data_IF_852257276798
#
_entry.id   IF_852257276798
#
_cell.length_a   1.000
_cell.length_b   1.000
_cell.length_c   1.000
_cell.angle_alpha   90.00
_cell.angle_beta   90.00
_cell.angle_gamma   90.00
#
_symmetry.space_group_name_H-M   'P 1'
#
loop_
_entity.id
_entity.type
_entity.pdbx_description
1 polymer ?
#
# COMPACT_ATOMS: atom_id res chain seq x y z
N UNK A 1 -23.89 -0.76 17.60
CA UNK A 1 -25.06 -1.55 16.58
C UNK A 1 -25.63 -0.56 15.22
N UNK A 2 -25.41 0.62 15.61
CA UNK A 2 -26.22 1.54 14.23
C UNK A 2 -25.41 1.91 13.09
N UNK A 3 -23.84 1.96 13.42
CA UNK A 3 -22.67 1.77 11.95
C UNK A 3 -22.72 0.62 11.42
N UNK A 4 -23.18 -0.85 12.17
CA UNK A 4 -23.06 -1.63 11.46
C UNK A 4 -24.67 -1.84 10.62
N UNK A 5 -25.90 -1.32 11.45
CA UNK A 5 -27.03 -1.20 10.28
C UNK A 5 -27.04 -0.12 9.39
N UNK A 6 -26.51 0.98 9.08
CA UNK A 6 -26.57 1.43 7.98
C UNK A 6 -25.74 0.92 6.90
N UNK A 7 -24.17 0.04 7.16
CA UNK A 7 -23.52 -0.31 6.28
C UNK A 7 -24.47 -1.11 5.63
N UNK A 8 -25.03 -2.14 6.38
CA UNK A 8 -26.34 -3.10 6.01
C UNK A 8 -27.16 -2.60 5.28
N UNK A 9 -27.48 -1.74 5.67
CA UNK A 9 -29.16 -1.13 5.05
C UNK A 9 -28.49 -0.22 3.79
N UNK A 10 -27.52 -0.14 3.54
CA UNK A 10 -26.56 1.30 2.50
C UNK A 10 -26.55 0.21 1.36
N UNK A 11 -25.52 -0.85 1.86
CA UNK A 11 -24.43 -0.96 0.92
C UNK A 11 -24.60 -2.60 0.38
N UNK A 12 -25.71 -3.33 1.34
CA UNK A 12 -26.29 -4.69 1.63
C UNK A 12 -25.25 -5.61 1.96
N UNK A 13 -24.21 -5.25 2.80
CA UNK A 13 -22.73 -5.66 3.16
C UNK A 13 -22.99 -6.09 4.65
N UNK A 14 -22.61 -6.78 5.34
CA UNK A 14 -22.02 -7.43 6.82
C UNK A 14 -20.49 -6.75 7.16
N UNK A 15 -20.26 -5.80 8.11
CA UNK A 15 -19.25 -5.31 9.04
C UNK A 15 -18.87 -6.16 10.22
N UNK A 16 -17.81 -6.13 10.27
CA UNK A 16 -17.53 -6.52 12.07
C UNK A 16 -16.71 -5.29 12.60
N UNK A 17 -16.96 -5.05 13.47
CA UNK A 17 -16.87 -4.22 14.88
C UNK A 17 -16.11 -4.22 15.74
N UNK A 18 -14.97 -4.06 15.93
CA UNK A 18 -13.98 -3.49 17.37
C UNK A 18 -14.01 -1.98 17.88
N UNK A 19 -13.95 -2.52 19.10
CA UNK A 19 -14.03 -1.35 20.22
C UNK A 19 -13.24 -1.78 21.48
N UNK A 20 -12.37 -0.46 21.87
CA UNK A 20 -10.82 -0.61 22.63
C UNK A 20 -10.73 0.92 23.03
N UNK A 21 -9.80 0.39 24.02
CA UNK A 21 -8.94 2.08 24.25
C UNK A 21 -7.86 2.29 23.83
N UNK A 22 -7.74 1.56 22.19
CA UNK A 22 -6.35 1.99 21.65
C UNK A 22 -6.59 1.56 20.13
N UNK A 23 -5.98 1.95 19.26
CA UNK A 23 -6.28 1.38 17.83
C UNK A 23 -5.28 0.14 17.51
N UNK A 24 -5.00 -0.16 18.30
CA UNK A 24 -4.00 -1.82 18.32
C UNK A 24 -4.98 -2.42 18.21
N UNK A 25 -5.88 -2.37 19.98
CA UNK A 25 -6.66 -3.46 20.61
C UNK A 25 -7.84 -3.81 19.83
N UNK A 26 -8.44 -1.87 18.90
CA UNK A 26 -9.83 -1.76 18.57
C UNK A 26 -9.46 -3.11 16.76
N UNK A 27 -8.53 -2.71 16.37
CA UNK A 27 -8.39 -3.51 15.17
C UNK A 27 -8.16 -4.90 15.11
N UNK A 28 -7.27 -5.84 16.66
CA UNK A 28 -7.18 -7.39 16.86
C UNK A 28 -9.38 -7.63 17.12
N UNK A 29 -9.88 -6.71 17.98
CA UNK A 29 -11.18 -6.88 18.25
C UNK A 29 -11.96 -7.06 16.85
N UNK A 30 -11.91 -6.33 15.77
CA UNK A 30 -12.51 -6.13 14.80
C UNK A 30 -12.33 -7.45 14.09
N UNK A 31 -11.16 -8.32 14.10
CA UNK A 31 -11.03 -9.68 13.61
C UNK A 31 -11.34 -10.85 14.59
N UNK A 32 -12.03 -10.62 15.91
CA UNK A 32 -12.21 -11.85 16.50
C UNK A 32 -13.47 -12.46 16.31
N UNK A 33 -14.50 -11.62 15.49
CA UNK A 33 -15.63 -12.49 15.41
C UNK A 33 -16.46 -12.06 13.86
N UNK A 34 -15.23 -12.50 13.51
CA UNK A 34 -15.48 -12.43 11.92
C UNK A 34 -16.70 -13.66 11.31
N UNK A 35 -18.13 -13.25 10.31
CA UNK A 35 -18.29 -12.47 9.77
C UNK A 35 -19.40 -11.53 10.89
N UNK A 36 -19.93 -10.35 10.59
CA UNK A 36 -21.09 -9.72 11.40
C UNK A 36 -20.70 -9.42 12.57
N UNK A 37 -19.19 -9.71 13.17
CA UNK A 37 -19.09 -9.74 14.60
C UNK A 37 -19.15 -8.09 14.93
N UNK A 38 -19.29 -7.90 16.53
CA UNK A 38 -19.36 -6.45 17.19
C UNK A 38 -18.08 -7.09 18.90
N UNK A 39 -17.13 -6.89 18.63
CA UNK A 39 -16.37 -7.06 20.00
C UNK A 39 -15.88 -5.85 20.58
N UNK A 40 -16.16 -5.83 22.04
CA UNK A 40 -15.65 -4.98 23.02
C UNK A 40 -14.99 -4.95 23.63
N UNK A 41 -13.77 -4.50 24.08
CA UNK A 41 -12.44 -5.01 24.89
C UNK A 41 -12.29 -3.59 25.91
N UNK A 42 -13.12 -3.53 27.16
CA UNK A 42 -12.90 -2.90 28.66
C UNK A 42 -11.24 -2.46 28.79
N UNK A 43 -11.44 -1.24 29.05
CA UNK A 43 -9.68 -1.15 30.28
C UNK A 43 -9.47 -1.86 31.18
N UNK A 44 -10.42 -2.29 31.81
CA UNK A 44 -9.99 -3.25 33.06
C UNK A 44 -9.88 -4.63 32.61
N UNK A 45 -10.07 -5.21 31.39
CA UNK A 45 -9.86 -6.65 30.97
C UNK A 45 -8.91 -6.64 29.33
N UNK A 46 -8.25 -4.98 29.49
CA UNK A 46 -6.62 -5.16 28.35
C UNK A 46 -5.53 -6.12 28.75
N UNK A 47 -5.29 -6.27 29.96
CA UNK A 47 -4.55 -6.97 30.37
C UNK A 47 -4.54 -8.61 30.64
N UNK A 48 -5.64 -9.34 30.92
CA UNK A 48 -5.71 -10.32 30.60
C UNK A 48 -6.02 -11.17 28.91
N UNK A 49 -6.59 -9.98 28.30
CA UNK A 49 -6.97 -10.05 26.57
C UNK A 49 -5.32 -10.06 26.17
N UNK A 50 -4.14 -9.52 26.60
CA UNK A 50 -2.89 -9.18 25.59
C UNK A 50 -2.23 -10.78 26.24
N UNK A 51 -2.47 -11.00 27.26
CA UNK A 51 -1.89 -12.04 28.11
C UNK A 51 -2.25 -13.51 27.41
N UNK A 52 -3.64 -13.79 27.24
CA UNK A 52 -4.02 -14.67 26.42
C UNK A 52 -3.78 -14.75 25.12
N UNK A 53 -3.37 -13.21 24.14
CA UNK A 53 -3.68 -12.78 22.81
C UNK A 53 -2.50 -13.98 21.84
N UNK A 54 -3.06 -14.52 21.16
CA UNK A 54 -1.71 -15.29 19.92
C UNK A 54 -1.14 -14.30 19.37
N UNK A 55 -0.10 -14.73 19.41
CA UNK A 55 1.69 -13.42 18.66
C UNK A 55 0.87 -13.75 17.42
N UNK A 56 1.00 -14.72 16.82
CA UNK A 56 0.19 -14.31 15.17
C UNK A 56 -0.90 -14.02 14.64
N UNK A 57 -1.92 -13.09 15.81
CA UNK A 57 -2.66 -11.95 15.34
C UNK A 57 -2.80 -10.70 15.76
N UNK A 58 -1.62 -10.29 16.60
CA UNK A 58 -0.74 -9.39 16.51
C UNK A 58 -0.59 -8.59 14.73
N UNK A 59 -1.17 -7.32 14.70
CA UNK A 59 -0.53 -6.46 13.61
C UNK A 59 1.03 -6.23 13.14
N UNK A 60 1.69 -6.76 11.93
CA UNK A 60 3.06 -6.84 11.59
C UNK A 60 3.67 -8.22 12.10
N UNK A 61 3.08 -9.22 12.54
CA UNK A 61 3.22 -10.39 12.88
C UNK A 61 2.72 -11.40 11.78
N UNK A 62 3.74 -11.07 10.11
CA UNK A 62 3.61 -12.21 9.13
C UNK A 62 4.77 -13.24 9.26
N UNK A 63 4.17 -14.44 9.13
CA UNK A 63 4.79 -15.43 8.59
C UNK A 63 6.25 -15.51 8.90
N UNK A 64 7.42 -14.61 8.16
CA UNK A 64 9.21 -14.56 9.23
C UNK A 64 8.81 -13.82 10.53
N UNK A 65 8.04 -13.58 10.35
CA UNK A 65 8.26 -13.00 12.08
C UNK A 65 7.81 -13.15 12.99
N UNK A 66 6.37 -14.36 12.63
CA UNK A 66 6.29 -15.54 13.34
C UNK A 66 7.14 -16.53 13.63
N UNK A 67 7.84 -17.15 12.60
CA UNK A 67 8.73 -17.97 12.60
C UNK A 67 9.78 -17.31 13.93
N UNK A 68 10.06 -16.48 13.74
CA UNK A 68 11.55 -15.64 14.97
C UNK A 68 11.37 -15.76 15.76
N UNK A 69 9.72 -15.29 16.28
CA UNK A 69 8.93 -15.65 17.65
C UNK A 69 9.00 -16.41 18.28
N UNK A 70 8.40 -17.36 17.68
CA UNK A 70 8.38 -19.08 17.97
C UNK A 70 9.96 -19.37 18.06
N UNK A 71 11.23 -19.64 17.91
CA UNK A 71 12.53 -19.05 17.98
C UNK A 71 12.45 -18.82 19.32
N UNK A 72 11.98 -17.50 19.49
CA UNK A 72 12.15 -16.98 20.90
C UNK A 72 11.28 -17.99 22.12
N UNK A 73 10.47 -18.44 21.35
CA UNK A 73 9.57 -18.97 22.99
C UNK A 73 8.39 -17.74 23.07
N UNK A 74 7.84 -17.23 22.09
CA UNK A 74 6.42 -16.37 22.13
C UNK A 74 5.53 -16.89 21.34
N UNK A 75 4.51 -17.44 21.76
CA UNK A 75 3.40 -17.82 21.33
C UNK A 75 2.25 -16.73 21.80
N UNK A 76 2.59 -16.10 22.64
CA UNK A 76 0.99 -15.23 23.26
C UNK A 76 1.85 -13.87 23.23
N UNK A 77 0.86 -12.71 22.81
CA UNK A 77 1.79 -11.55 23.22
C UNK A 77 1.86 -11.22 24.81
N UNK A 78 1.63 -11.69 25.81
CA UNK A 78 1.69 -11.91 27.21
C UNK A 78 3.30 -12.46 27.46
N UNK A 79 3.71 -13.40 26.45
CA UNK A 79 4.99 -14.18 26.51
C UNK A 79 6.24 -13.24 26.26
N UNK A 80 5.66 -12.09 25.61
CA UNK A 80 6.81 -11.06 24.82
C UNK A 80 6.96 -9.95 26.36
N UNK A 81 6.39 -10.08 27.01
CA UNK A 81 6.60 -9.12 28.86
C UNK A 81 7.55 -9.67 29.29
N UNK A 82 7.66 -11.54 29.54
CA UNK A 82 8.49 -12.44 30.22
C UNK A 82 10.44 -11.92 29.67
N UNK A 83 10.13 -11.27 28.34
CA UNK A 83 11.87 -10.96 27.63
C UNK A 83 11.99 -9.92 27.90
N UNK A 84 13.36 -9.34 28.29
CA UNK A 84 14.38 -8.01 28.48
C UNK A 84 13.88 -7.50 27.06
N UNK A 85 13.29 -6.46 26.99
CA UNK A 85 13.45 -5.98 25.78
C UNK A 85 14.88 -5.19 25.03
N UNK A 86 16.17 -5.30 25.87
CA UNK A 86 16.86 -5.38 24.65
C UNK A 86 17.45 -6.70 23.97
N UNK A 87 17.08 -7.52 24.66
CA UNK A 87 16.85 -9.09 23.50
C UNK A 87 16.11 -8.98 22.45
N UNK A 88 14.72 -8.41 22.75
CA UNK A 88 14.00 -8.31 21.82
C UNK A 88 14.37 -7.01 20.81
N UNK A 89 14.63 -6.28 21.13
CA UNK A 89 15.36 -5.02 19.99
C UNK A 89 16.88 -5.67 19.33
N UNK A 90 17.02 -6.54 19.83
CA UNK A 90 18.38 -7.58 19.42
C UNK A 90 18.17 -8.15 18.43
N UNK A 91 17.22 -9.51 18.33
CA UNK A 91 16.38 -10.32 17.53
C UNK A 91 15.20 -9.78 16.31
N UNK A 92 14.73 -8.11 16.81
CA UNK A 92 13.22 -7.53 16.13
C UNK A 92 13.24 -6.57 15.63
N UNK A 93 14.69 -5.78 16.09
CA UNK A 93 14.84 -4.58 15.91
C UNK A 93 13.55 -3.61 16.34
N UNK A 94 13.61 -2.28 15.54
CA UNK A 94 12.64 -1.51 15.77
C UNK A 94 10.75 -2.22 16.16
N UNK A 95 10.58 -3.03 15.82
CA UNK A 95 9.96 -3.94 16.00
C UNK A 95 9.44 -4.61 17.51
N UNK A 96 10.39 -5.49 17.56
CA UNK A 96 10.68 -5.55 19.63
C UNK A 96 10.77 -4.77 20.42
N UNK A 97 10.91 -3.53 19.88
CA UNK A 97 10.52 -2.32 21.01
C UNK A 97 8.98 -1.80 21.16
N UNK A 98 8.51 -1.97 19.86
CA UNK A 98 6.74 -1.73 19.33
C UNK A 98 6.29 -2.93 19.74
N UNK A 99 6.74 -3.93 19.70
CA UNK A 99 5.94 -5.11 20.35
C UNK A 99 5.93 -5.58 22.10
N UNK A 100 6.98 -4.54 22.99
CA UNK A 100 6.93 -4.69 24.00
C UNK A 100 5.54 -3.32 24.49
N UNK A 101 5.89 -2.36 23.68
CA UNK A 101 4.91 -1.27 24.13
C UNK A 101 3.35 -2.17 24.08
N UNK A 102 3.46 -2.66 22.97
CA UNK A 102 1.85 -3.27 22.29
C UNK A 102 1.73 -4.29 23.58
N UNK A 103 2.76 -5.30 24.27
CA UNK A 103 2.71 -5.86 25.41
C UNK A 103 2.00 -5.28 26.57
N UNK A 104 2.34 -4.32 27.09
CA UNK A 104 1.64 -3.83 28.28
C UNK A 104 0.70 -2.81 27.77
N UNK A 105 -0.20 -3.15 26.44
CA UNK A 105 -1.40 -2.52 26.18
C UNK A 105 -1.31 -1.11 25.67
N UNK A 106 -0.17 -0.30 25.35
CA UNK A 106 0.15 0.62 25.30
C UNK A 106 0.38 1.22 23.62
N UNK A 107 -0.66 1.56 23.10
CA UNK A 107 -0.70 1.96 21.56
C UNK A 107 -0.70 3.53 21.30
N UNK A 108 -0.06 4.56 21.58
CA UNK A 108 -0.27 5.87 21.59
C UNK A 108 -0.44 6.56 19.74
N UNK A 109 -0.80 5.23 18.93
CA UNK A 109 -0.91 5.86 17.60
C UNK A 109 -2.29 6.41 17.41
N UNK A 110 -1.95 8.19 17.00
CA UNK A 110 -3.27 8.53 16.80
C UNK A 110 -4.01 8.18 15.64
N UNK A 111 -5.53 8.69 15.81
CA UNK A 111 -6.56 8.48 14.13
C UNK A 111 -6.09 9.14 13.59
N UNK A 112 -5.86 9.06 12.48
CA UNK A 112 -5.22 10.40 11.38
C UNK A 112 -6.07 9.90 9.98
N UNK A 113 -7.06 10.80 9.67
CA UNK A 113 -8.29 10.18 8.92
C UNK A 113 -7.69 10.49 7.83
N UNK A 114 -6.68 11.60 7.36
CA UNK A 114 -6.38 12.31 5.93
C UNK A 114 -4.46 11.98 6.22
N UNK A 115 -4.00 10.80 5.85
CA UNK A 115 -2.55 10.99 5.71
C UNK A 115 -2.29 11.08 4.08
N UNK A 116 -1.52 11.83 3.84
CA UNK A 116 -0.95 12.03 2.59
C UNK A 116 -0.32 10.43 2.15
N UNK A 117 -0.86 10.37 0.75
CA UNK A 117 -0.36 9.41 0.39
C UNK A 117 1.49 9.25 -0.25
N UNK A 118 1.84 8.37 0.11
CA UNK A 118 3.34 8.23 -0.22
C UNK A 118 3.59 7.53 -1.50
N UNK A 119 2.72 6.97 -1.70
CA UNK A 119 2.39 5.87 -3.53
C UNK A 119 1.35 5.90 -3.88
N UNK A 120 1.67 6.01 -4.96
CA UNK A 120 0.15 5.79 -6.22
C UNK A 120 0.41 4.95 -6.93
N UNK A 121 -0.28 3.97 -7.31
CA UNK A 121 -0.08 2.55 -7.99
C UNK A 121 -1.98 1.80 -8.47
N UNK A 122 -1.19 1.48 -10.02
CA UNK A 122 -2.20 0.60 -10.43
C UNK A 122 -1.61 -0.73 -10.89
N UNK A 123 -1.98 -1.71 -10.59
CA UNK A 123 -2.33 -3.12 -10.89
C UNK A 123 -2.67 -3.67 -11.36
N UNK A 124 -2.83 -5.36 -12.52
CA UNK A 124 -4.08 -6.13 -12.59
C UNK A 124 -3.33 -7.33 -12.38
N UNK A 125 -4.10 -8.20 -11.84
CA UNK A 125 -3.99 -10.20 -12.41
C UNK A 125 -4.44 -9.83 -14.06
N UNK A 126 -3.61 -10.41 -14.77
CA UNK A 126 -4.20 -10.57 -16.09
C UNK A 126 -5.65 -11.82 -16.07
N UNK A 127 -6.17 -11.51 -17.49
CA UNK A 127 -7.29 -12.66 -17.58
C UNK A 127 -6.40 -14.54 -17.90
N UNK A 128 -5.30 -14.05 -18.94
CA UNK A 128 -4.56 -15.32 -18.95
C UNK A 128 -2.65 -14.91 -18.20
N UNK A 129 -2.32 -15.75 -18.34
CA UNK A 129 -0.42 -15.57 -17.88
C UNK A 129 0.06 -15.50 -19.08
N UNK A 130 0.97 -14.88 -19.31
CA UNK A 130 1.67 -14.15 -20.87
C UNK A 130 3.26 -14.20 -20.31
N UNK A 131 4.18 -14.30 -21.70
CA UNK A 131 5.42 -13.77 -21.88
C UNK A 131 5.11 -12.61 -22.95
N UNK A 132 4.05 -12.70 -23.45
CA UNK A 132 3.70 -11.32 -24.48
C UNK A 132 4.15 -10.19 -24.03
N UNK A 133 5.23 -9.56 -24.04
CA UNK A 133 5.77 -8.14 -23.89
C UNK A 133 5.34 -6.97 -24.75
N UNK A 134 4.31 -7.06 -25.69
CA UNK A 134 3.47 -6.31 -26.34
C UNK A 134 2.45 -5.65 -25.64
N UNK A 135 2.08 -7.14 -25.20
CA UNK A 135 -0.06 -7.38 -24.36
C UNK A 135 0.60 -6.43 -23.00
N UNK A 136 1.64 -7.21 -22.17
CA UNK A 136 2.45 -6.67 -21.00
C UNK A 136 2.28 -4.98 -21.58
N UNK A 137 3.20 -4.59 -21.86
CA UNK A 137 3.63 -3.13 -22.70
C UNK A 137 1.70 -1.86 -22.90
N UNK A 138 0.72 -2.76 -23.26
CA UNK A 138 -0.67 -2.22 -23.29
C UNK A 138 -1.33 -2.26 -22.29
N UNK A 139 -0.83 -3.18 -21.05
CA UNK A 139 -1.52 -3.11 -19.79
C UNK A 139 -0.99 -1.75 -18.89
N UNK A 140 0.20 -1.47 -18.90
CA UNK A 140 1.10 -0.61 -18.86
C UNK A 140 1.16 0.91 -18.81
N UNK A 141 0.53 0.76 -20.31
CA UNK A 141 -0.13 2.13 -20.88
C UNK A 141 -1.44 2.33 -20.29
N UNK A 142 -2.19 1.22 -19.96
CA UNK A 142 -3.30 1.94 -19.34
C UNK A 142 -3.28 2.22 -17.75
N UNK A 143 -2.80 1.54 -16.89
CA UNK A 143 -1.70 1.79 -16.05
C UNK A 143 -1.40 3.13 -15.61
N UNK A 144 -1.01 3.40 -16.55
CA UNK A 144 0.26 4.67 -16.44
C UNK A 144 -0.94 6.07 -16.42
N UNK A 145 -2.11 5.84 -17.83
CA UNK A 145 -2.46 6.70 -17.73
C UNK A 145 -3.64 6.46 -16.13
N UNK A 146 -3.73 5.72 -15.89
CA UNK A 146 -5.24 5.61 -14.29
C UNK A 146 -4.04 6.44 -13.08
N UNK A 147 -2.65 6.10 -12.91
CA UNK A 147 -1.53 6.40 -12.12
C UNK A 147 -1.78 7.93 -12.27
N UNK A 148 -1.06 8.63 -13.31
CA UNK A 148 -1.21 9.84 -13.88
C UNK A 148 -2.40 10.88 -13.21
N UNK A 149 -3.89 10.04 -13.87
CA UNK A 149 -4.84 10.70 -13.18
C UNK A 149 -4.83 10.82 -11.47
N UNK A 150 -4.49 9.93 -11.18
CA UNK A 150 -4.48 9.82 -9.25
C UNK A 150 -3.57 10.75 -8.75
N UNK A 151 -2.67 11.28 -9.35
CA UNK A 151 -1.68 12.31 -9.62
C UNK A 151 -2.17 13.13 -9.14
N UNK A 152 -2.48 13.64 -10.45
CA UNK A 152 -3.25 14.95 -10.43
C UNK A 152 -4.19 15.27 -9.97
N UNK A 153 -5.53 13.89 -9.70
CA UNK A 153 -6.48 14.53 -8.62
C UNK A 153 -6.00 14.55 -7.02
N UNK A 154 -4.45 14.00 -6.59
CA UNK A 154 -3.90 14.22 -5.52
C UNK A 154 -3.30 15.24 -5.48
N UNK A 155 -3.07 16.77 -6.55
CA UNK A 155 -2.04 17.63 -6.67
C UNK A 155 -0.58 17.57 -6.58
N UNK A 156 -0.19 15.94 -6.93
CA UNK A 156 0.91 16.27 -6.94
C UNK A 156 2.21 15.66 -7.98
N UNK A 157 3.23 15.37 -7.79
CA UNK A 157 3.96 14.75 -8.96
C UNK A 157 4.88 14.10 -8.60
N UNK A 158 5.66 12.86 -9.16
CA UNK A 158 6.30 11.84 -8.99
C UNK A 158 7.16 12.03 -9.46
N UNK A 159 8.22 11.60 -8.61
CA UNK A 159 10.20 11.21 -9.57
C UNK A 159 10.66 10.27 -9.83
N UNK A 160 9.89 9.01 -8.53
CA UNK A 160 10.25 7.13 -8.54
C UNK A 160 9.05 6.64 -9.56
N UNK A 161 8.94 5.67 -10.69
CA UNK A 161 8.57 5.04 -11.41
C UNK A 161 8.94 3.64 -11.43
N UNK A 162 7.97 3.04 -10.66
CA UNK A 162 8.14 1.40 -10.40
C UNK A 162 7.21 0.75 -10.86
N UNK A 163 7.93 -0.35 -11.54
CA UNK A 163 6.79 -1.77 -12.20
C UNK A 163 6.63 -2.80 -11.34
N UNK A 164 5.91 -3.48 -10.98
CA UNK A 164 5.83 -4.99 -10.47
C UNK A 164 5.32 -5.71 -11.28
N UNK A 165 5.79 -7.51 -11.43
CA UNK A 165 5.49 -8.02 -12.26
C UNK A 165 5.48 -9.32 -11.24
N UNK A 166 4.48 -10.07 -11.12
CA UNK A 166 4.30 -11.39 -10.37
C UNK A 166 4.28 -12.35 -11.61
N UNK A 167 4.95 -13.69 -11.43
CA UNK A 167 4.82 -14.55 -12.17
C UNK A 167 3.83 -15.89 -12.06
N UNK A 168 3.91 -17.07 -12.50
CA UNK A 168 2.92 -17.95 -12.51
C UNK A 168 3.46 -19.03 -11.11
N UNK A 169 4.74 -18.65 -10.72
CA UNK A 169 4.66 -19.27 -8.75
C UNK A 169 4.33 -18.26 -8.40
N UNK A 170 4.04 -17.20 -8.22
CA UNK A 170 3.67 -15.86 -7.34
C UNK A 170 4.79 -15.36 -6.98
N UNK A 171 5.67 -15.55 -7.43
CA UNK A 171 7.47 -14.75 -7.05
C UNK A 171 6.69 -13.43 -7.87
N UNK A 172 7.22 -11.80 -7.14
CA UNK A 172 7.13 -10.86 -7.25
C UNK A 172 8.49 -10.23 -7.54
N UNK A 173 8.89 -9.56 -8.60
CA UNK A 173 9.81 -8.29 -9.06
C UNK A 173 9.88 -7.03 -9.29
N UNK A 174 10.33 -6.32 -8.74
CA UNK A 174 10.00 -5.04 -8.82
C UNK A 174 11.08 -4.57 -9.61
N UNK A 175 11.03 -3.48 -10.62
CA UNK A 175 12.26 -2.49 -11.03
C UNK A 175 11.64 -1.05 -10.94
N UNK A 176 12.74 -0.19 -11.11
CA UNK A 176 12.45 1.42 -10.48
C UNK A 176 13.33 2.01 -11.38
N UNK A 177 13.06 3.64 -11.91
CA UNK A 177 13.87 4.46 -11.92
C UNK A 177 13.33 5.81 -11.49
N UNK A 178 14.37 6.56 -11.21
CA UNK A 178 13.80 8.00 -10.49
C UNK A 178 14.78 8.88 -11.55
N UNK A 179 13.17 9.93 -11.81
CA UNK A 179 13.36 10.81 -12.89
C UNK A 179 14.19 12.08 -12.61
N UNK A 180 14.55 13.10 -13.15
CA UNK A 180 15.22 14.23 -12.51
C UNK A 180 14.15 15.15 -12.50
N UNK A 181 13.10 15.83 -13.20
CA UNK A 181 12.05 16.03 -13.16
C UNK A 181 10.89 15.68 -12.95
N UNK A 182 9.79 15.59 -12.01
CA UNK A 182 8.89 14.76 -11.51
C UNK A 182 7.74 15.42 -12.15
N UNK A 183 6.74 14.13 -12.71
CA UNK A 183 5.88 13.89 -13.61
C UNK A 183 4.48 13.80 -13.01
N UNK A 184 3.50 13.95 -13.84
CA UNK A 184 2.01 13.47 -13.40
C UNK A 184 1.58 13.35 -14.91
N UNK A 185 2.50 13.21 -16.06
CA UNK A 185 2.11 12.64 -17.40
C UNK A 185 2.13 11.17 -17.68
N UNK A 186 1.15 10.95 -18.40
CA UNK A 186 0.74 9.99 -18.29
C UNK A 186 1.87 9.05 -19.49
N UNK A 187 2.09 9.71 -20.10
CA UNK A 187 3.12 9.35 -21.23
C UNK A 187 4.44 9.23 -21.16
N UNK A 188 5.25 10.41 -19.98
CA UNK A 188 6.39 9.90 -18.99
C UNK A 188 6.07 8.54 -18.39
N UNK A 189 5.31 8.49 -17.77
CA UNK A 189 5.21 7.48 -16.70
C UNK A 189 5.60 6.21 -17.79
N UNK A 190 4.05 6.07 -18.81
CA UNK A 190 4.49 5.21 -19.56
C UNK A 190 5.95 4.91 -20.36
N UNK A 191 6.71 5.84 -20.76
CA UNK A 191 7.81 5.67 -21.83
C UNK A 191 8.67 5.05 -20.42
N UNK A 192 8.57 5.00 -18.90
CA UNK A 192 9.79 4.94 -18.50
C UNK A 192 9.15 3.34 -17.92
N UNK A 193 8.20 3.02 -17.33
CA UNK A 193 7.48 1.71 -17.24
C UNK A 193 7.54 0.48 -18.57
N UNK A 194 7.85 1.40 -19.63
CA UNK A 194 8.03 0.57 -20.74
C UNK A 194 9.59 0.28 -21.20
N UNK A 195 10.50 0.76 -20.21
CA UNK A 195 11.82 1.06 -20.22
C UNK A 195 12.11 0.04 -19.59
N UNK A 196 11.41 -0.16 -18.59
CA UNK A 196 11.54 -1.19 -17.21
C UNK A 196 11.30 -2.44 -17.29
N UNK A 197 10.31 -2.38 -18.10
CA UNK A 197 9.70 -4.43 -18.70
C UNK A 197 10.47 -4.64 -19.67
N UNK A 198 11.46 -3.79 -20.49
CA UNK A 198 12.32 -4.30 -21.18
C UNK A 198 13.80 -4.68 -20.84
N UNK A 199 13.84 -4.49 -20.08
CA UNK A 199 15.31 -4.43 -18.84
C UNK A 199 14.93 -5.95 -18.16
N UNK A 200 13.85 -6.82 -18.09
CA UNK A 200 13.04 -7.79 -17.25
C UNK A 200 13.24 -9.06 -17.92
N UNK A 201 14.63 -9.93 -17.64
CA UNK A 201 14.70 -11.20 -18.20
C UNK A 201 12.91 -11.93 -17.88
N UNK A 202 12.25 -11.90 -18.84
CA UNK A 202 11.05 -12.88 -18.76
C UNK A 202 10.89 -14.05 -19.16
N UNK A 203 11.32 -15.35 -18.09
CA UNK A 203 11.66 -16.74 -18.43
C UNK A 203 10.16 -16.98 -17.83
N UNK A 204 9.33 -16.86 -17.21
CA UNK A 204 7.89 -17.50 -16.80
C UNK A 204 6.73 -16.79 -17.60
N UNK A 205 5.32 -16.80 -17.34
CA UNK A 205 4.62 -16.20 -17.72
C UNK A 205 4.11 -15.03 -16.55
N UNK A 206 4.09 -14.20 -17.12
CA UNK A 206 3.25 -13.25 -16.23
C UNK A 206 2.12 -13.31 -15.23
N UNK A 207 1.49 -13.56 -14.42
CA UNK A 207 0.06 -13.62 -13.97
C UNK A 207 -0.49 -12.22 -13.42
N UNK A 208 0.42 -10.91 -12.97
CA UNK A 208 0.33 -9.68 -13.17
C UNK A 208 1.17 -8.87 -13.34
N UNK A 209 0.49 -7.36 -13.52
CA UNK A 209 1.78 -6.49 -14.05
C UNK A 209 0.97 -5.24 -13.40
N UNK A 210 1.76 -4.10 -12.83
CA UNK A 210 1.48 -2.98 -12.00
C UNK A 210 2.68 -1.40 -12.44
N UNK A 211 2.03 -0.53 -12.43
CA UNK A 211 2.55 0.78 -12.39
C UNK A 211 2.84 1.30 -11.09
N UNK A 212 3.53 1.83 -10.68
CA UNK A 212 3.61 2.19 -9.12
C UNK A 212 4.48 3.52 -9.16
N UNK A 213 4.03 4.84 -8.52
CA UNK A 213 4.48 5.51 -8.19
C UNK A 213 5.10 6.24 -6.99
N UNK A 214 6.12 6.95 -6.56
CA UNK A 214 6.58 7.65 -5.27
C UNK A 214 7.39 8.60 -5.03
N UNK A 215 7.81 9.42 -4.34
CA UNK A 215 8.81 10.28 -4.57
C UNK A 215 7.99 11.65 -4.81
N UNK A 216 7.16 11.70 -3.94
CA UNK A 216 6.17 13.08 -4.39
C UNK A 216 6.67 14.46 -3.84
N UNK A 217 6.19 15.20 -4.57
CA UNK A 217 6.78 16.75 -4.24
C UNK A 217 4.92 17.20 -5.01
N UNK A 218 4.30 18.46 -4.37
CA UNK A 218 3.42 19.42 -4.44
C UNK A 218 3.60 20.15 -6.15
N UNK A 219 2.88 19.82 -6.44
CA UNK A 219 2.42 20.65 -8.23
C UNK A 219 3.37 22.36 -8.16
N UNK A 220 3.46 22.94 -7.27
CA UNK A 220 3.61 24.02 -7.08
C UNK A 220 4.75 23.98 -6.81
N UNK A 221 5.39 23.44 -6.19
CA UNK A 221 6.97 23.02 -6.13
C UNK A 221 7.89 23.17 -6.91
N UNK A 222 8.86 24.55 -6.78
CA UNK A 222 10.32 24.99 -7.14
C UNK A 222 10.57 23.48 -7.64
N UNK A 223 10.98 22.89 -8.83
CA UNK A 223 12.47 22.11 -8.73
C UNK A 223 13.42 22.40 -9.50
N UNK A 224 14.68 22.45 -8.42
CA UNK A 224 15.57 22.81 -8.61
C UNK A 224 16.35 21.79 -10.06
N UNK A 225 16.44 22.69 -10.99
CA UNK A 225 17.08 22.33 -12.06
C UNK A 225 18.42 22.26 -11.66
N UNK A 226 19.37 20.88 -12.10
CA UNK A 226 20.76 20.81 -12.15
C UNK A 226 21.13 21.63 -13.55
N UNK A 227 22.80 21.85 -13.08
CA UNK A 227 23.21 22.75 -14.55
C UNK A 227 23.00 22.29 -16.39
N UNK A 228 22.81 21.07 -15.90
CA UNK A 228 23.16 20.36 -17.11
C UNK A 228 21.39 19.35 -17.74
N UNK A 229 20.63 19.92 -16.96
CA UNK A 229 19.36 19.35 -17.21
C UNK A 229 18.69 19.76 -18.48
N UNK A 230 18.68 18.91 -19.48
CA UNK A 230 18.29 19.25 -21.04
C UNK A 230 16.23 19.73 -20.52
N UNK A 231 15.56 20.74 -20.61
CA UNK A 231 14.11 20.69 -20.70
C UNK A 231 13.16 19.95 -21.43
N UNK A 232 13.11 18.89 -20.87
CA UNK A 232 12.40 17.88 -22.03
C UNK A 232 10.95 18.67 -21.94
N UNK A 233 10.63 19.62 -23.44
CA UNK A 233 9.82 20.66 -23.66
C UNK A 233 8.83 19.06 -24.29
N UNK A 234 8.44 18.48 -23.62
CA UNK A 234 7.42 17.08 -24.57
C UNK A 234 6.84 16.92 -23.45
N UNK A 235 7.28 17.23 -21.95
CA UNK A 235 6.44 16.57 -20.92
C UNK A 235 4.97 17.68 -20.44
N UNK A 236 5.14 18.98 -21.10
CA UNK A 236 3.93 19.82 -20.70
C UNK A 236 3.49 19.93 -21.12
N UNK A 237 2.81 19.46 -22.59
CA UNK A 237 2.08 19.41 -23.87
C UNK A 237 1.03 17.91 -23.47
N UNK A 238 1.82 17.27 -22.86
CA UNK A 238 0.99 16.10 -22.68
C UNK A 238 -0.05 16.32 -21.45
N UNK A 239 0.94 17.14 -20.29
CA UNK A 239 -0.29 16.97 -18.97
C UNK A 239 -1.27 17.87 -19.46
N UNK A 240 -1.27 18.74 -20.54
CA UNK A 240 -2.26 19.16 -20.92
C UNK A 240 -3.48 18.48 -21.85
N UNK A 241 -2.92 17.35 -22.48
CA UNK A 241 -3.69 17.08 -23.19
C UNK A 241 -4.11 15.50 -21.71
N UNK A 242 -3.67 15.17 -21.02
CA UNK A 242 -4.06 14.37 -20.03
C UNK A 242 -5.12 15.36 -19.03
N UNK A 243 -4.88 16.90 -18.50
CA UNK A 243 -6.19 17.41 -18.09
C UNK A 243 -7.39 17.29 -18.69
N UNK A 244 -6.85 17.47 -20.67
CA UNK A 244 -8.29 17.84 -21.28
C UNK A 244 -9.36 16.38 -21.07
N UNK A 245 -8.48 15.27 -21.05
CA UNK A 245 -9.39 14.00 -21.24
C UNK A 245 -9.33 13.55 -19.68
N UNK A 246 -9.22 13.66 -18.61
CA UNK A 246 -9.60 13.84 -17.17
C UNK A 246 -11.10 14.73 -17.29
N UNK A 247 -11.52 15.90 -17.72
CA UNK A 247 -12.40 16.71 -18.23
C UNK A 247 -13.45 16.01 -18.61
N UNK A 248 -12.81 15.15 -19.74
CA UNK A 248 -14.30 14.72 -20.63
C UNK A 248 -14.37 13.38 -19.94
N UNK A 249 -13.41 12.58 -19.33
CA UNK A 249 -14.04 11.85 -18.50
C UNK A 249 -14.84 11.64 -17.32
N UNK A 250 -14.81 13.02 -16.56
CA UNK A 250 -15.37 12.86 -15.21
C UNK A 250 -17.22 13.75 -16.39
N UNK A 251 -17.32 14.23 -17.26
CA UNK A 251 -18.24 15.39 -17.76
C UNK A 251 -19.31 13.95 -18.56
N UNK A 252 -18.64 12.76 -19.26
CA UNK A 252 -19.29 12.09 -20.26
C UNK A 252 -18.97 10.66 -19.43
N UNK A 253 -18.59 10.02 -18.64
CA UNK A 253 -17.92 8.68 -18.09
C UNK A 253 -16.45 8.56 -18.38
N UNK A 254 -15.85 6.64 -18.06
CA UNK A 254 -14.97 6.31 -18.12
C UNK A 254 -14.80 5.51 -19.55
N UNK A 255 -16.10 5.79 -19.94
CA UNK A 255 -15.94 4.29 -20.88
C UNK A 255 -15.93 5.72 -22.99
N UNK A 256 -15.85 6.66 -22.53
CA UNK A 256 -15.84 7.88 -23.94
C UNK A 256 -14.88 7.70 -24.72
N UNK A 257 -13.28 7.26 -24.45
CA UNK A 257 -12.54 7.47 -24.78
C UNK A 257 -11.84 6.10 -24.82
#
# INVERSE_FOLDING_TARGET
>A
WEIKRKIKETVHLTCSVGVAPNKFLAKIASDMQKPDGLTVILPDQVAAFIDSLPIKKVPGVGKKMFHQLELLGIRTLGDVQRLPEKSLVKHLGKFGKRLRALSSGNDDSRVTPHAPHKSISSERTLAADTRDVKLLKRYLLSQSAEVARQLRQAGVRARTIVIKIKDTDFKTATRRTTIAIPTQSSKTIYRHAAQLIDDFNITKKIRLIGVGTTGFSAVTASVQMGLFDQKEKSGDNWEKVDKALDTISQKFGKNVI
#
